data_IF_652736086240
#
_entry.id   IF_652736086240
#
_cell.length_a   1.000
_cell.length_b   1.000
_cell.length_c   1.000
_cell.angle_alpha   90.00
_cell.angle_beta   90.00
_cell.angle_gamma   90.00
#
_symmetry.space_group_name_H-M   'P 1'
#
loop_
_entity.id
_entity.type
_entity.pdbx_description
1 polymer ?
#
# COMPACT_ATOMS: atom_id res chain seq x y z
N UNK A 1 -16.12 5.15 -10.03
CA UNK A 1 -15.64 4.45 -11.53
C UNK A 1 -16.71 5.26 -12.54
N UNK A 2 -16.00 6.12 -13.47
CA UNK A 2 -16.82 7.07 -14.67
C UNK A 2 -16.65 5.53 -15.42
N UNK A 3 -17.83 5.70 -16.42
CA UNK A 3 -18.75 4.56 -17.04
C UNK A 3 -17.25 4.12 -18.74
N UNK A 4 -16.92 5.78 -18.99
CA UNK A 4 -16.00 5.49 -20.03
C UNK A 4 -14.70 6.02 -19.97
N UNK A 5 -14.22 5.41 -18.74
CA UNK A 5 -12.66 6.18 -18.24
C UNK A 5 -12.32 5.39 -16.66
N UNK A 6 -11.63 3.97 -16.68
CA UNK A 6 -11.44 2.83 -16.43
C UNK A 6 -10.06 3.14 -16.01
N UNK A 7 -9.94 4.50 -15.54
CA UNK A 7 -8.19 4.78 -15.48
C UNK A 7 -7.03 4.92 -15.89
N UNK A 8 -7.16 5.51 -17.08
CA UNK A 8 -6.26 6.17 -18.31
C UNK A 8 -4.99 7.04 -17.62
N UNK A 9 -5.21 7.87 -16.06
CA UNK A 9 -4.18 8.77 -15.60
C UNK A 9 -3.30 8.05 -14.45
N UNK A 10 -3.49 6.26 -14.31
CA UNK A 10 -2.80 6.03 -13.06
C UNK A 10 -1.49 5.26 -13.67
N UNK A 11 -0.34 5.47 -12.96
CA UNK A 11 0.90 4.83 -12.95
C UNK A 11 0.96 4.19 -11.79
N UNK A 12 1.67 3.40 -12.18
CA UNK A 12 2.55 2.36 -10.57
C UNK A 12 3.48 2.25 -10.65
N UNK A 13 3.99 1.87 -9.58
CA UNK A 13 5.75 2.05 -9.53
C UNK A 13 5.74 0.33 -9.44
N UNK A 14 6.51 0.09 -9.76
CA UNK A 14 7.00 -1.11 -10.12
C UNK A 14 8.48 -1.60 -9.29
N UNK A 15 8.70 -2.20 -8.10
CA UNK A 15 9.68 -2.45 -7.83
C UNK A 15 10.36 -3.78 -8.96
N UNK A 16 11.36 -3.71 -8.57
CA UNK A 16 12.02 -4.99 -9.30
C UNK A 16 13.72 -5.32 -8.74
N UNK A 17 13.63 -5.83 -7.90
CA UNK A 17 14.88 -6.45 -7.50
C UNK A 17 16.49 -6.64 -8.75
N UNK A 18 16.11 -6.77 -9.33
CA UNK A 18 16.90 -7.44 -10.81
C UNK A 18 17.48 -5.86 -11.46
N UNK A 19 17.04 -4.94 -11.29
CA UNK A 19 17.12 -3.39 -11.22
C UNK A 19 17.59 -2.47 -10.43
N UNK A 20 16.89 -2.77 -8.86
CA UNK A 20 17.27 -1.60 -7.68
C UNK A 20 17.19 -2.68 -7.02
N UNK A 21 17.92 -2.93 -6.47
CA UNK A 21 18.36 -4.25 -5.31
C UNK A 21 18.71 -3.04 -3.89
N UNK A 22 17.65 -4.13 -2.81
CA UNK A 22 17.05 -3.02 -1.63
C UNK A 22 16.26 -1.44 -2.19
N UNK A 23 15.75 -1.28 -3.28
CA UNK A 23 15.02 -0.34 -2.94
C UNK A 23 13.96 0.01 -2.01
N UNK A 24 13.14 1.25 -1.29
CA UNK A 24 12.51 0.84 -0.43
C UNK A 24 11.42 0.82 -0.74
N UNK A 25 10.50 -0.05 0.29
CA UNK A 25 9.02 0.00 -0.34
C UNK A 25 8.00 0.68 0.68
N UNK A 26 7.88 1.49 0.00
CA UNK A 26 6.02 2.34 0.75
C UNK A 26 5.60 1.39 1.81
N UNK A 27 5.24 1.29 3.22
CA UNK A 27 4.73 0.38 3.70
C UNK A 27 3.14 1.06 3.96
N UNK A 28 3.06 2.36 4.23
CA UNK A 28 2.04 2.87 4.30
C UNK A 28 1.15 3.90 3.70
N UNK A 29 -0.54 4.11 3.87
CA UNK A 29 -0.68 4.82 2.88
C UNK A 29 -0.61 6.48 3.31
N UNK A 30 -0.77 7.05 2.89
CA UNK A 30 0.44 8.84 3.13
C UNK A 30 1.57 9.13 2.75
N UNK A 31 2.25 8.04 2.64
CA UNK A 31 4.14 7.77 2.24
C UNK A 31 4.00 9.06 1.25
N UNK A 32 4.94 9.24 0.91
CA UNK A 32 5.34 10.11 -0.22
C UNK A 32 6.51 9.73 -0.75
N UNK A 33 6.52 9.61 -2.27
CA UNK A 33 8.19 9.15 -2.69
C UNK A 33 8.80 11.08 -3.36
N UNK A 34 9.86 10.52 -3.17
CA UNK A 34 10.69 11.67 -3.90
C UNK A 34 10.70 11.61 -5.36
N UNK A 35 11.70 12.38 -5.96
CA UNK A 35 11.60 12.08 -7.28
C UNK A 35 12.12 10.41 -7.82
N UNK A 36 11.08 10.36 -8.57
CA UNK A 36 11.01 9.04 -9.21
C UNK A 36 11.61 8.34 -10.85
N UNK A 37 12.79 8.30 -10.93
CA UNK A 37 13.30 8.06 -12.02
C UNK A 37 13.90 6.59 -12.35
N UNK A 38 12.95 6.31 -13.41
CA UNK A 38 12.74 4.73 -14.28
C UNK A 38 12.51 5.02 -15.54
N UNK A 39 12.50 3.38 -16.11
CA UNK A 39 11.73 3.02 -17.25
C UNK A 39 10.01 2.81 -17.17
N UNK A 40 9.79 3.49 -18.51
CA UNK A 40 8.03 3.27 -18.29
C UNK A 40 7.91 2.20 -18.97
N UNK A 41 7.09 1.38 -18.23
CA UNK A 41 6.56 -0.35 -18.72
C UNK A 41 5.58 -0.31 -19.00
N UNK A 42 4.97 -1.33 -19.70
CA UNK A 42 3.35 -1.51 -19.56
C UNK A 42 3.10 -3.26 -19.37
N UNK A 43 2.48 -3.64 -18.23
CA UNK A 43 2.29 -5.20 -17.74
C UNK A 43 1.34 -5.31 -17.13
N UNK A 44 0.36 -6.17 -16.94
CA UNK A 44 -0.64 -6.91 -16.47
C UNK A 44 -1.97 -5.43 -16.72
N UNK A 45 -2.25 -4.86 -17.76
CA UNK A 45 -3.10 -3.81 -17.95
C UNK A 45 -2.75 -2.52 -17.51
N UNK A 46 -1.11 -2.15 -16.44
CA UNK A 46 -1.02 -1.26 -16.01
C UNK A 46 -0.08 -0.63 -16.99
N UNK A 47 0.26 0.81 -17.01
CA UNK A 47 1.82 1.69 -17.08
C UNK A 47 2.26 1.48 -15.86
N UNK A 48 3.54 1.47 -16.17
CA UNK A 48 4.37 0.98 -14.61
C UNK A 48 5.85 1.78 -15.39
N UNK A 49 6.31 2.87 -13.87
CA UNK A 49 7.85 2.99 -13.51
C UNK A 49 8.33 2.23 -13.08
N UNK A 50 9.13 1.72 -13.28
CA UNK A 50 10.55 0.91 -12.62
C UNK A 50 11.49 1.85 -12.76
N UNK A 51 11.98 1.57 -11.06
CA UNK A 51 12.79 2.79 -10.96
C UNK A 51 14.24 2.32 -11.32
N UNK A 52 15.00 3.07 -11.66
CA UNK A 52 16.26 2.72 -11.87
C UNK A 52 17.24 3.03 -10.91
N UNK A 53 17.15 4.70 -10.29
CA UNK A 53 18.02 4.80 -9.11
C UNK A 53 16.85 5.24 -7.85
N UNK A 54 18.14 5.19 -6.54
CA UNK A 54 17.74 5.51 -5.35
C UNK A 54 16.46 6.44 -5.04
N UNK A 55 15.35 6.92 -4.31
CA UNK A 55 14.56 7.72 -3.96
C UNK A 55 14.10 7.49 -2.59
N UNK A 56 13.74 8.74 -1.83
CA UNK A 56 13.37 9.03 -0.87
C UNK A 56 11.85 8.41 -0.59
N UNK A 57 11.59 8.03 0.54
CA UNK A 57 10.51 8.00 0.96
C UNK A 57 10.26 8.53 2.81
N UNK A 58 9.35 9.49 2.35
CA UNK A 58 8.85 10.68 3.56
C UNK A 58 7.69 9.73 4.22
N UNK A 59 7.55 9.83 5.84
CA UNK A 59 6.39 9.28 6.07
C UNK A 59 5.11 9.71 6.39
N UNK A 60 3.90 9.17 5.74
CA UNK A 60 2.65 10.12 5.90
C UNK A 60 2.69 10.32 7.57
N UNK A 61 3.15 9.80 8.48
CA UNK A 61 2.51 10.20 9.83
C UNK A 61 1.40 9.48 10.08
N UNK A 62 0.68 9.42 9.35
CA UNK A 62 -0.60 8.63 9.88
C UNK A 62 -0.35 7.17 11.18
N UNK A 63 -1.29 7.64 12.03
CA UNK A 63 -1.44 6.91 13.07
C UNK A 63 -2.89 6.28 13.11
N UNK A 64 -2.63 4.67 13.21
CA UNK A 64 -4.14 4.03 13.29
C UNK A 64 -5.47 4.53 14.23
N UNK A 65 -6.48 4.90 13.34
CA UNK A 65 -7.73 4.99 14.05
C UNK A 65 -7.47 4.65 15.16
N UNK A 66 -7.99 5.41 16.39
CA UNK A 66 -8.69 5.08 17.72
C UNK A 66 -10.31 5.53 17.95
N UNK A 67 -10.70 4.59 18.43
CA UNK A 67 -12.21 4.70 19.27
C UNK A 67 -12.71 4.78 20.33
N UNK A 68 -13.19 6.12 21.11
CA UNK A 68 -14.15 5.73 22.52
C UNK A 68 -15.06 4.51 22.51
N UNK A 69 -15.36 4.15 21.61
CA UNK A 69 -16.60 3.22 21.66
C UNK A 69 -16.31 2.07 22.47
N UNK A 70 -16.98 2.06 23.48
CA UNK A 70 -16.69 0.61 24.81
C UNK A 70 -18.29 -0.35 24.56
N UNK A 71 -18.20 -1.31 24.50
CA UNK A 71 -19.14 -2.34 24.80
C UNK A 71 -19.84 -2.33 26.26
N UNK A 72 -21.10 -2.30 26.47
CA UNK A 72 -22.06 -2.74 27.56
C UNK A 72 -22.59 -3.38 27.41
N UNK A 73 -23.54 -3.83 28.62
CA UNK A 73 -24.61 -4.86 28.66
C UNK A 73 -25.67 -4.53 27.66
N UNK A 74 -25.92 -3.69 26.92
CA UNK A 74 -27.02 -3.16 25.41
C UNK A 74 -26.27 -2.89 24.41
N UNK A 75 -25.13 -2.68 24.46
CA UNK A 75 -24.28 -2.40 23.09
C UNK A 75 -23.08 -2.88 22.62
N UNK A 76 -23.52 -3.66 21.33
CA UNK A 76 -21.72 -4.06 20.75
C UNK A 76 -21.34 -3.44 20.18
N UNK A 77 -19.80 -3.52 20.44
CA UNK A 77 -19.04 -2.76 19.37
C UNK A 77 -18.36 -4.18 18.26
N UNK A 78 -18.61 -3.57 17.16
CA UNK A 78 -18.00 -4.08 15.87
C UNK A 78 -17.22 -3.50 14.92
N UNK A 79 -16.45 -4.65 14.57
CA UNK A 79 -15.10 -3.73 13.94
C UNK A 79 -15.00 -5.09 12.57
N UNK A 80 -14.90 -4.45 11.65
CA UNK A 80 -14.38 -5.09 10.00
C UNK A 80 -13.57 -4.75 9.61
N UNK A 81 -12.26 -5.66 9.39
CA UNK A 81 -11.23 -5.34 9.01
C UNK A 81 -10.91 -6.21 7.85
N UNK A 82 -10.13 -6.40 6.49
CA UNK A 82 -9.84 -6.72 5.58
C UNK A 82 -7.98 -7.26 5.69
N UNK A 83 -8.07 -8.67 5.97
CA UNK A 83 -6.70 -8.80 6.06
C UNK A 83 -5.73 -9.44 5.09
N UNK A 84 -5.94 -8.80 3.34
CA UNK A 84 -5.98 -9.35 2.45
C UNK A 84 -4.65 -10.08 2.40
N UNK A 85 -5.27 -11.41 1.29
CA UNK A 85 -4.51 -12.70 1.25
C UNK A 85 -4.21 -13.29 2.65
N UNK A 86 -4.77 -12.93 3.64
CA UNK A 86 -4.00 -14.23 4.82
C UNK A 86 -4.09 -15.66 4.48
N UNK A 87 -2.76 -15.74 4.72
CA UNK A 87 -2.16 -17.01 5.16
C UNK A 87 -2.51 -17.72 6.54
N UNK A 88 -2.87 -18.71 6.97
CA UNK A 88 -2.69 -19.03 8.31
C UNK A 88 -1.38 -19.74 9.00
N UNK A 89 -0.68 -19.79 8.06
CA UNK A 89 1.16 -20.02 8.51
C UNK A 89 2.28 -18.66 8.84
N UNK A 90 1.22 -17.62 8.52
CA UNK A 90 2.16 -16.16 8.63
C UNK A 90 2.13 -15.56 9.81
N UNK A 91 2.28 -16.25 10.86
CA UNK A 91 2.45 -15.94 12.36
C UNK A 91 2.87 -14.18 12.97
N UNK A 92 3.85 -13.92 11.92
CA UNK A 92 4.48 -12.57 12.12
C UNK A 92 3.32 -11.64 11.77
N UNK A 93 2.36 -11.53 10.38
CA UNK A 93 1.23 -10.90 10.31
C UNK A 93 0.42 -10.72 10.98
N UNK A 94 -0.21 -12.07 12.23
CA UNK A 94 -1.16 -12.13 12.66
C UNK A 94 -1.04 -11.37 14.08
N UNK A 95 0.38 -11.57 14.63
CA UNK A 95 0.91 -10.84 15.67
C UNK A 95 0.76 -9.37 15.08
N UNK A 96 0.47 -8.74 14.09
CA UNK A 96 0.50 -7.07 14.33
C UNK A 96 -0.99 -6.86 13.78
N UNK A 97 -1.76 -7.33 13.97
CA UNK A 97 -3.39 -7.22 13.79
C UNK A 97 -3.73 -7.00 15.21
#
# INVERSE_FOLDING_TARGET
MRSSDANPERIQVQLDAGLLPGAPWPRAVGDRLGDLVGVVGYGFGNFEVRPTQPFDVEPGGLAGETTPLVGDPEHLVVATFNVENLEPSETERIEAL
#
